data_IF_066167911098
#
_entry.id   IF_066167911098
#
_cell.length_a   1.000
_cell.length_b   1.000
_cell.length_c   1.000
_cell.angle_alpha   90.00
_cell.angle_beta   90.00
_cell.angle_gamma   90.00
#
_symmetry.space_group_name_H-M   'P 1'
#
loop_
_entity.id
_entity.type
_entity.pdbx_description
1 polymer ?
#
# COMPACT_ATOMS: atom_id res chain seq x y z
N UNK A 1 -25.84 -14.19 0.26
CA UNK A 1 -24.21 -13.02 1.02
C UNK A 1 -23.69 -12.92 -0.34
N UNK A 2 -23.92 -11.57 -0.57
CA UNK A 2 -23.34 -11.02 -1.65
C UNK A 2 -21.56 -10.83 -1.31
N UNK A 3 -21.05 -11.11 -2.46
CA UNK A 3 -19.14 -11.74 -2.39
C UNK A 3 -18.35 -10.57 -2.51
N UNK A 4 -19.04 -9.31 -2.87
CA UNK A 4 -18.19 -7.97 -2.84
C UNK A 4 -19.30 -6.87 -2.21
N UNK A 5 -18.94 -5.75 -2.28
CA UNK A 5 -19.84 -4.49 -1.55
C UNK A 5 -20.83 -4.30 -2.72
N UNK A 6 -21.94 -3.84 -2.12
CA UNK A 6 -22.94 -2.71 -3.16
C UNK A 6 -23.20 -4.02 -4.12
N UNK A 7 -22.94 -5.23 -4.33
CA UNK A 7 -23.24 -6.29 -5.40
C UNK A 7 -22.11 -6.02 -6.62
N UNK A 8 -20.96 -5.33 -6.31
CA UNK A 8 -20.27 -5.35 -7.22
C UNK A 8 -19.80 -6.77 -8.14
N UNK A 9 -19.25 -6.79 -9.18
CA UNK A 9 -18.74 -8.09 -9.81
C UNK A 9 -17.60 -8.61 -9.00
N UNK A 10 -16.24 -7.58 -8.75
CA UNK A 10 -15.06 -7.36 -8.34
C UNK A 10 -14.73 -5.85 -7.64
N UNK A 11 -13.07 -6.27 -7.32
CA UNK A 11 -12.79 -4.88 -6.63
C UNK A 11 -11.27 -5.35 -6.98
N UNK A 12 -10.46 -4.21 -6.91
CA UNK A 12 -9.55 -3.83 -7.78
C UNK A 12 -8.72 -2.71 -6.25
N UNK A 13 -7.37 -3.43 -5.84
CA UNK A 13 -6.40 -2.28 -4.95
C UNK A 13 -5.14 -1.53 -5.63
N UNK A 14 -5.30 -0.61 -5.24
CA UNK A 14 -4.10 0.14 -5.58
C UNK A 14 -3.16 0.32 -4.41
N UNK A 15 -2.50 -0.61 -4.15
CA UNK A 15 -1.10 -0.49 -3.81
C UNK A 15 0.04 0.34 -3.78
N UNK A 16 0.62 1.08 -3.03
CA UNK A 16 1.59 1.59 -2.90
C UNK A 16 2.94 1.57 -1.98
N UNK A 17 3.80 1.87 -2.35
CA UNK A 17 4.81 1.28 -0.92
C UNK A 17 5.91 2.07 -0.97
N UNK A 18 7.15 2.09 0.07
CA UNK A 18 8.26 2.32 0.44
C UNK A 18 8.22 3.97 0.75
N UNK A 19 6.75 4.37 0.90
CA UNK A 19 6.23 5.77 1.14
C UNK A 19 7.04 6.64 0.08
N UNK A 20 7.23 6.50 -1.57
CA UNK A 20 7.92 6.92 -2.25
C UNK A 20 7.34 8.11 -2.38
N UNK A 21 7.95 9.52 -3.06
CA UNK A 21 7.76 10.55 -3.21
C UNK A 21 6.95 10.90 -4.31
N UNK A 22 6.49 10.29 -5.27
CA UNK A 22 5.31 10.53 -6.05
C UNK A 22 3.83 10.29 -5.06
N UNK A 23 3.65 9.84 -4.35
CA UNK A 23 2.67 9.21 -3.33
C UNK A 23 2.11 10.72 -3.09
N UNK A 24 3.28 11.30 -2.42
CA UNK A 24 2.83 12.97 -1.88
C UNK A 24 2.36 13.63 -3.41
N UNK A 25 3.61 13.30 -4.24
CA UNK A 25 3.19 14.90 -5.30
C UNK A 25 2.66 14.35 -6.39
N UNK A 26 1.92 12.37 -6.71
CA UNK A 26 1.24 13.02 -8.00
C UNK A 26 0.08 11.58 -7.45
N UNK A 27 0.37 11.06 -6.54
CA UNK A 27 -0.94 10.06 -6.14
C UNK A 27 -1.79 10.35 -5.46
N UNK A 28 -1.79 10.83 -4.36
CA UNK A 28 -2.52 11.35 -3.38
C UNK A 28 -3.71 12.45 -4.28
N UNK A 29 -2.56 13.25 -5.01
CA UNK A 29 -3.52 14.21 -5.62
C UNK A 29 -4.43 13.76 -6.35
N UNK A 30 -4.38 12.70 -7.65
CA UNK A 30 -5.05 12.37 -8.25
C UNK A 30 -6.13 10.92 -8.09
N UNK A 31 -5.73 10.75 -7.15
CA UNK A 31 -6.71 9.79 -5.75
C UNK A 31 -7.98 10.51 -5.45
N UNK A 32 -7.35 11.62 -4.78
CA UNK A 32 -8.74 12.47 -4.76
C UNK A 32 -9.54 13.22 -5.11
N UNK A 33 -8.83 13.52 -6.78
CA UNK A 33 -9.36 14.39 -7.76
C UNK A 33 -10.41 13.46 -8.25
N UNK A 34 -10.17 12.09 -8.12
CA UNK A 34 -11.29 11.07 -8.49
C UNK A 34 -12.20 10.33 -7.86
N UNK A 35 -12.03 10.36 -6.35
CA UNK A 35 -12.82 10.24 -5.19
C UNK A 35 -12.63 9.10 -5.05
N UNK A 36 -11.26 8.45 -5.42
CA UNK A 36 -10.94 6.67 -5.35
C UNK A 36 -9.60 6.64 -3.89
N UNK A 37 -9.87 5.11 -3.73
CA UNK A 37 -8.88 5.06 -2.27
C UNK A 37 -7.83 4.54 -2.81
N UNK A 38 -6.65 4.67 -1.93
CA UNK A 38 -5.44 3.94 -2.33
C UNK A 38 -5.06 3.35 -0.87
N UNK A 39 -4.59 1.86 -0.72
CA UNK A 39 -3.70 1.96 0.25
C UNK A 39 -2.00 2.32 0.21
N UNK A 40 -1.32 2.65 1.35
CA UNK A 40 0.06 2.93 1.25
C UNK A 40 0.97 2.26 2.33
N UNK A 41 1.58 1.75 1.89
CA UNK A 41 2.50 0.42 2.77
C UNK A 41 3.69 1.88 3.16
N UNK A 42 3.40 2.77 4.41
CA UNK A 42 4.28 3.39 4.79
C UNK A 42 5.37 2.80 5.66
N UNK A 43 6.68 3.71 5.79
CA UNK A 43 7.82 2.94 6.44
C UNK A 43 8.57 4.48 7.68
N UNK A 44 7.58 5.02 8.13
CA UNK A 44 7.54 6.00 9.56
C UNK A 44 9.66 6.61 9.54
N UNK A 45 9.92 5.47 9.63
CA UNK A 45 11.45 5.88 9.93
C UNK A 45 12.31 5.73 9.15
N UNK A 46 12.01 5.71 7.84
CA UNK A 46 12.60 5.72 6.44
C UNK A 46 13.23 6.63 5.79
N UNK A 47 13.73 7.22 5.02
CA UNK A 47 14.26 8.28 4.33
C UNK A 47 12.90 8.73 3.66
N UNK A 48 12.18 8.37 2.85
CA UNK A 48 11.37 9.13 2.17
C UNK A 48 9.88 9.59 3.36
N UNK A 49 9.74 8.88 4.06
CA UNK A 49 8.42 9.58 4.78
C UNK A 49 8.84 10.76 5.51
N UNK A 50 10.30 10.73 6.07
CA UNK A 50 11.02 12.14 6.89
C UNK A 50 10.82 13.14 5.36
N UNK A 51 11.46 12.99 4.89
CA UNK A 51 11.60 13.88 4.02
C UNK A 51 10.51 14.80 3.73
N UNK A 52 9.06 13.86 3.45
CA UNK A 52 8.32 14.50 3.51
C UNK A 52 7.22 14.19 4.89
N UNK A 53 7.62 13.86 5.73
CA UNK A 53 6.97 14.15 7.22
C UNK A 53 5.75 14.88 7.49
N UNK A 54 5.46 16.40 7.16
CA UNK A 54 4.24 16.82 7.22
C UNK A 54 3.80 16.60 6.42
N UNK A 55 3.64 16.10 5.11
CA UNK A 55 2.29 15.56 4.23
C UNK A 55 2.08 14.22 4.71
N UNK A 56 2.69 13.71 5.50
CA UNK A 56 2.81 12.39 5.77
C UNK A 56 1.66 12.36 6.79
N UNK A 57 2.11 12.83 7.62
CA UNK A 57 1.36 12.93 9.02
C UNK A 57 0.34 13.80 9.64
N UNK A 58 0.10 14.81 8.35
CA UNK A 58 -0.71 15.97 8.79
C UNK A 58 -1.65 15.71 7.56
N UNK A 59 -1.33 16.13 6.28
CA UNK A 59 -1.94 16.83 5.03
C UNK A 59 -2.28 15.42 4.26
N UNK A 60 -2.02 14.08 4.31
CA UNK A 60 -2.31 13.27 2.98
C UNK A 60 -3.37 12.68 3.94
N UNK A 61 -3.14 11.76 5.47
CA UNK A 61 -4.64 11.48 5.84
C UNK A 61 -5.70 12.09 5.60
N UNK A 62 -6.74 10.90 5.08
CA UNK A 62 -7.87 11.57 5.43
C UNK A 62 -8.56 10.24 4.79
N UNK A 63 -10.21 10.41 3.86
CA UNK A 63 -10.85 9.34 3.35
C UNK A 63 -10.19 9.15 2.07
N UNK A 64 -10.55 7.89 1.76
CA UNK A 64 -10.07 6.93 0.91
C UNK A 64 -8.41 6.70 0.52
N UNK A 65 -7.61 7.56 1.57
CA UNK A 65 -6.09 7.07 1.89
C UNK A 65 -5.69 6.97 3.07
N UNK A 66 -5.49 4.76 2.65
CA UNK A 66 -5.34 3.88 4.00
C UNK A 66 -4.08 3.68 4.48
N UNK A 67 -3.66 4.04 5.17
CA UNK A 67 -2.03 3.32 5.62
C UNK A 67 -1.75 2.13 6.19
N UNK A 68 -1.05 1.45 6.04
CA UNK A 68 -0.43 0.04 6.00
C UNK A 68 1.23 -0.13 6.27
N UNK A 69 1.32 -1.25 7.09
CA UNK A 69 2.54 -1.23 8.19
C UNK A 69 3.46 -1.93 6.69
N UNK A 70 4.86 -1.12 6.64
CA UNK A 70 5.88 -1.53 5.47
C UNK A 70 7.34 -1.20 6.54
N UNK A 71 6.97 -2.04 8.01
CA UNK A 71 8.11 -1.71 8.60
C UNK A 71 8.67 -0.31 8.92
N UNK A 72 8.97 -0.39 10.27
CA UNK A 72 9.45 1.25 10.61
C UNK A 72 10.75 1.74 10.10
N UNK A 73 11.45 1.05 9.29
CA UNK A 73 12.53 1.72 8.63
C UNK A 73 13.33 1.45 7.27
N UNK A 74 12.28 0.39 6.92
CA UNK A 74 12.48 -0.32 5.80
C UNK A 74 13.71 -0.80 5.88
N UNK A 75 14.33 -1.77 6.41
CA UNK A 75 15.79 -2.65 6.86
C UNK A 75 15.57 -3.88 7.44
N UNK A 76 14.62 -4.78 6.45
CA UNK A 76 13.52 -6.37 7.01
C UNK A 76 14.10 -6.99 8.32
N UNK A 77 13.86 -7.67 9.03
CA UNK A 77 14.32 -8.55 9.88
C UNK A 77 14.50 -9.44 10.01
N UNK A 78 16.40 -9.50 10.55
CA UNK A 78 16.87 -11.01 11.08
C UNK A 78 16.96 -11.24 12.53
N UNK A 79 16.32 -10.62 14.13
CA UNK A 79 15.70 -11.82 14.66
C UNK A 79 14.48 -11.17 14.77
N UNK A 80 13.40 -12.31 16.09
CA UNK A 80 12.43 -11.94 16.14
C UNK A 80 12.12 -10.46 17.16
N UNK A 81 12.86 -10.04 17.98
CA UNK A 81 12.83 -8.82 18.68
C UNK A 81 12.78 -7.52 17.77
N UNK A 82 13.64 -7.43 16.67
CA UNK A 82 13.85 -6.31 15.57
C UNK A 82 12.86 -6.30 14.68
N UNK A 83 12.18 -7.73 14.36
CA UNK A 83 10.52 -7.37 13.72
C UNK A 83 9.74 -7.24 14.63
N UNK A 84 9.49 -7.48 16.12
CA UNK A 84 8.54 -7.39 16.93
C UNK A 84 8.71 -5.46 16.60
N UNK A 85 9.95 -4.59 17.22
CA UNK A 85 10.20 -3.55 17.55
C UNK A 85 9.93 -2.70 15.69
N UNK A 86 10.16 -2.84 14.98
CA UNK A 86 9.53 -3.06 13.43
C UNK A 86 8.30 -1.94 13.38
N UNK A 87 7.61 -3.89 13.52
CA UNK A 87 5.82 -3.86 13.32
C UNK A 87 5.40 -2.72 14.34
N UNK A 88 6.00 -2.57 15.62
CA UNK A 88 4.92 -1.77 17.07
C UNK A 88 5.18 -0.66 16.62
N UNK A 89 6.71 -0.15 15.98
CA UNK A 89 7.00 1.54 16.03
C UNK A 89 6.18 1.81 14.59
N UNK A 90 6.19 0.93 13.41
CA UNK A 90 5.66 1.43 12.38
C UNK A 90 3.77 1.28 12.18
N UNK A 91 3.18 0.52 13.22
CA UNK A 91 2.19 0.74 14.05
C UNK A 91 1.79 2.10 14.64
N UNK A 92 2.88 2.59 15.44
CA UNK A 92 3.04 4.02 16.41
C UNK A 92 2.65 5.05 15.18
N UNK A 93 3.44 4.92 13.97
CA UNK A 93 3.56 6.17 13.28
C UNK A 93 2.35 6.64 12.40
N UNK A 94 1.63 4.92 12.34
CA UNK A 94 0.14 4.87 11.69
C UNK A 94 -0.94 5.03 12.54
N UNK A 95 -0.42 5.00 13.81
CA UNK A 95 -1.83 4.95 14.73
C UNK A 95 -2.04 7.06 14.77
N UNK A 96 -0.47 7.57 15.34
CA UNK A 96 -0.67 9.16 14.68
C UNK A 96 -1.10 9.86 13.73
N UNK A 97 -1.05 9.18 13.21
CA UNK A 97 -1.77 9.40 11.78
C UNK A 97 -3.33 10.08 11.58
N UNK A 98 -3.51 8.68 12.48
CA UNK A 98 -5.23 8.91 12.41
C UNK A 98 -5.05 8.58 13.82
N UNK A 99 -5.39 9.83 14.73
CA UNK A 99 -5.94 9.84 16.29
C UNK A 99 -7.41 9.28 16.70
N UNK A 100 -8.16 9.89 15.55
CA UNK A 100 -9.65 9.52 15.83
C UNK A 100 -10.32 8.29 15.39
N UNK A 101 -9.03 6.96 14.72
CA UNK A 101 -9.63 5.75 14.44
C UNK A 101 -9.71 4.64 15.42
N UNK A 102 -10.42 3.78 15.57
CA UNK A 102 -10.19 2.73 16.56
C UNK A 102 -8.63 1.73 16.31
N UNK A 103 -8.20 1.67 16.85
CA UNK A 103 -6.69 1.41 17.20
C UNK A 103 -6.42 -0.28 17.21
N UNK A 104 -7.55 -1.19 17.23
CA UNK A 104 -7.49 -2.38 17.73
C UNK A 104 -8.54 -2.48 16.08
N UNK A 105 -7.89 -2.19 15.19
CA UNK A 105 -8.40 -2.77 13.24
C UNK A 105 -6.97 -3.82 12.73
N UNK A 106 -7.36 -4.23 11.99
CA UNK A 106 -6.62 -5.25 10.87
C UNK A 106 -6.44 -4.39 10.06
N UNK A 107 -4.87 -3.83 10.20
CA UNK A 107 -3.81 -2.86 9.40
C UNK A 107 -3.44 -4.05 8.64
N UNK A 108 -3.01 -3.19 6.88
CA UNK A 108 -2.56 -4.39 5.91
C UNK A 108 -0.53 -4.10 6.37
N UNK A 109 -0.74 -5.47 5.57
CA UNK A 109 1.32 -5.54 6.00
C UNK A 109 1.99 -5.89 4.62
N UNK A 110 2.83 -4.90 3.92
CA UNK A 110 3.52 -5.24 3.14
C UNK A 110 4.74 -5.47 3.57
N UNK A 111 5.39 -6.92 3.13
CA UNK A 111 6.54 -7.13 3.18
C UNK A 111 8.29 -6.57 2.58
N UNK A 112 8.67 -5.49 2.92
CA UNK A 112 10.09 -4.90 2.65
C UNK A 112 10.32 -5.21 1.64
N UNK A 113 10.74 -5.25 0.17
CA UNK A 113 12.00 -6.20 -0.58
C UNK A 113 13.22 -5.65 -0.68
N UNK A 114 14.30 -6.08 -1.19
CA UNK A 114 15.56 -5.76 -1.35
C UNK A 114 16.12 -5.64 0.35
N UNK A 115 16.03 -6.38 1.28
CA UNK A 115 16.33 -5.98 2.19
C UNK A 115 16.53 -7.47 3.22
N UNK A 116 16.95 -7.37 4.34
CA UNK A 116 17.65 -9.23 4.68
C UNK A 116 16.57 -9.54 5.68
N UNK A 117 15.57 -10.89 5.05
CA UNK A 117 14.84 -11.89 6.53
C UNK A 117 14.99 -12.40 6.64
N UNK A 118 15.76 -13.21 8.17
CA UNK A 118 16.40 -14.43 8.50
C UNK A 118 15.47 -14.91 9.79
N UNK A 119 14.37 -13.91 10.13
CA UNK A 119 13.20 -14.47 10.60
C UNK A 119 12.71 -15.84 9.65
N UNK A 120 11.92 -17.03 10.89
CA UNK A 120 11.23 -17.81 10.28
C UNK A 120 9.81 -17.31 10.00
N UNK A 121 9.44 -18.03 8.94
CA UNK A 121 7.15 -18.24 8.69
C UNK A 121 6.55 -17.48 10.19
N UNK A 122 6.98 -18.84 11.35
CA UNK A 122 6.39 -18.38 12.26
C UNK A 122 6.78 -17.24 13.21
N UNK A 123 7.83 -17.16 13.37
CA UNK A 123 8.15 -15.60 13.76
C UNK A 123 7.10 -14.45 13.44
N UNK A 124 8.01 -14.98 11.78
CA UNK A 124 6.82 -13.83 11.57
C UNK A 124 4.83 -13.48 11.61
N UNK A 125 4.48 -14.60 11.06
CA UNK A 125 2.92 -15.13 11.63
C UNK A 125 2.70 -14.91 13.18
N UNK A 126 3.50 -14.73 14.13
CA UNK A 126 2.95 -14.99 15.37
C UNK A 126 3.53 -13.23 15.72
N UNK A 127 3.94 -12.61 15.20
CA UNK A 127 4.15 -11.20 15.55
C UNK A 127 3.29 -10.50 14.30
N UNK A 128 2.93 -10.21 13.18
CA UNK A 128 1.50 -9.97 12.26
C UNK A 128 0.65 -10.22 13.23
N UNK A 129 0.08 -11.31 14.20
CA UNK A 129 -0.79 -11.58 14.51
C UNK A 129 -1.20 -11.08 16.09
N UNK A 130 -0.22 -10.80 16.51
CA UNK A 130 -0.31 -9.98 17.64
C UNK A 130 -0.38 -8.48 17.53
N UNK A 131 0.10 -8.05 16.21
CA UNK A 131 -0.10 -6.63 15.72
C UNK A 131 -1.40 -6.28 15.23
N UNK A 132 -2.15 -7.33 15.16
CA UNK A 132 -3.43 -7.30 14.14
C UNK A 132 -3.02 -7.21 12.54
N UNK A 133 -1.70 -7.42 12.30
CA UNK A 133 -1.37 -7.30 11.08
C UNK A 133 -1.80 -8.37 9.78
N UNK A 134 -2.62 -8.21 8.36
CA UNK A 134 -2.53 -9.27 7.64
C UNK A 134 -2.05 -8.83 6.36
N UNK A 135 -1.35 -10.01 5.96
CA UNK A 135 -1.11 -9.91 4.56
C UNK A 135 -1.98 -10.03 3.07
N UNK A 136 -2.45 -8.98 2.16
CA UNK A 136 -3.73 -8.56 1.85
C UNK A 136 -3.25 -7.59 0.62
N UNK A 137 -3.38 -7.93 -0.55
CA UNK A 137 -3.16 -9.47 -0.82
C UNK A 137 -1.73 -9.67 -1.00
N UNK A 138 -0.89 -10.82 -0.88
CA UNK A 138 0.44 -11.45 -0.89
C UNK A 138 1.22 -9.88 -1.82
N UNK A 139 2.14 -9.21 -1.05
CA UNK A 139 3.32 -8.99 -1.97
C UNK A 139 4.05 -9.83 -2.99
N UNK A 140 3.65 -10.02 -4.30
CA UNK A 140 4.23 -10.68 -5.05
C UNK A 140 5.18 -10.21 -6.34
N UNK A 141 6.26 -10.50 -5.69
CA UNK A 141 7.39 -10.53 -6.66
C UNK A 141 8.35 -9.30 -6.77
N UNK A 142 9.10 -8.79 -7.64
CA UNK A 142 9.43 -7.74 -7.60
C UNK A 142 8.26 -6.88 -8.83
N UNK A 143 8.10 -5.38 -8.42
CA UNK A 143 7.05 -5.13 -8.73
C UNK A 143 6.78 -4.20 -10.21
N UNK A 144 8.17 -4.37 -11.00
CA UNK A 144 8.75 -3.95 -12.06
C UNK A 144 7.75 -4.30 -13.21
N UNK A 145 6.85 -5.01 -13.47
CA UNK A 145 6.09 -6.05 -14.52
C UNK A 145 4.97 -5.38 -15.48
N UNK A 146 4.22 -3.96 -14.67
CA UNK A 146 3.49 -3.35 -15.43
C UNK A 146 3.92 -1.45 -15.86
N UNK A 147 4.52 -1.59 -16.97
CA UNK A 147 5.29 -0.79 -17.36
C UNK A 147 4.11 0.12 -18.44
N UNK A 148 3.06 -0.56 -18.91
CA UNK A 148 2.29 0.60 -19.87
C UNK A 148 0.63 0.70 -19.43
N UNK A 149 0.02 1.63 -19.88
CA UNK A 149 -1.57 2.13 -19.86
C UNK A 149 -2.27 0.53 -20.09
N UNK A 150 -1.54 -0.11 -21.23
CA UNK A 150 -2.84 -1.24 -22.00
C UNK A 150 -2.68 -2.13 -20.94
N UNK A 151 -1.51 -2.31 -20.21
CA UNK A 151 -1.16 -3.62 -19.23
C UNK A 151 -2.10 -3.39 -18.23
N UNK A 152 -2.00 -2.49 -17.53
CA UNK A 152 -2.76 -1.81 -16.40
C UNK A 152 -4.27 -1.96 -16.35
N UNK A 153 -4.59 -1.58 -17.83
CA UNK A 153 -6.18 -1.19 -18.18
C UNK A 153 -6.49 -3.28 -18.37
N UNK A 154 -5.57 -3.88 -18.94
CA UNK A 154 -6.10 -5.07 -18.86
C UNK A 154 -6.17 -5.60 -17.55
N UNK A 155 -4.99 -5.40 -16.80
CA UNK A 155 -5.33 -6.04 -14.92
C UNK A 155 -6.07 -6.04 -14.34
N UNK A 156 -7.09 -4.39 -14.39
CA UNK A 156 -7.99 -3.58 -14.02
C UNK A 156 -9.15 -4.83 -14.29
N UNK A 157 -9.49 -5.12 -16.20
CA UNK A 157 -10.55 -5.53 -16.78
C UNK A 157 -10.46 -6.99 -16.32
N UNK A 158 -9.55 -7.56 -15.83
CA UNK A 158 -9.63 -8.85 -15.74
C UNK A 158 -10.24 -10.01 -14.45
N UNK A 159 -10.37 -8.41 -13.76
CA UNK A 159 -10.54 -8.62 -11.95
C UNK A 159 -11.94 -9.05 -12.21
N UNK A 160 -12.74 -8.15 -12.97
CA UNK A 160 -14.41 -8.42 -13.06
C UNK A 160 -14.91 -10.07 -13.89
N UNK A 161 -14.10 -9.86 -14.97
CA UNK A 161 -14.46 -11.03 -16.07
C UNK A 161 -13.78 -12.01 -15.51
N UNK A 162 -13.20 -12.17 -13.72
CA UNK A 162 -13.10 -13.79 -12.96
C UNK A 162 -13.87 -13.38 -12.08
N UNK A 163 -14.67 -12.34 -11.49
CA UNK A 163 -15.69 -11.80 -10.36
C UNK A 163 -14.54 -11.96 -9.05
N UNK A 164 -13.52 -11.79 -9.33
CA UNK A 164 -12.27 -11.74 -8.40
C UNK A 164 -11.71 -10.38 -8.10
N UNK A 165 -10.70 -10.37 -7.02
CA UNK A 165 -9.76 -9.47 -6.86
C UNK A 165 -8.75 -9.24 -7.14
N UNK A 166 -8.74 -8.06 -7.85
CA UNK A 166 -7.51 -7.56 -8.70
C UNK A 166 -6.67 -6.76 -8.22
N UNK A 167 -5.43 -6.65 -8.00
CA UNK A 167 -4.63 -5.25 -7.75
C UNK A 167 -2.99 -4.88 -7.84
N UNK A 168 -2.79 -3.90 -7.73
CA UNK A 168 -1.32 -3.97 -8.07
C UNK A 168 -0.66 -2.72 -7.11
N UNK A 169 0.79 -3.39 -6.88
CA UNK A 169 1.73 -2.69 -5.69
C UNK A 169 2.95 -1.76 -7.12
N UNK A 170 2.74 -0.41 -6.71
CA UNK A 170 3.66 0.61 -6.95
C UNK A 170 4.73 0.88 -6.07
N UNK A 171 5.75 1.34 -6.78
CA UNK A 171 6.81 1.28 -5.78
C UNK A 171 7.38 2.78 -6.43
N UNK A 172 6.42 3.53 -6.99
CA UNK A 172 6.66 4.55 -7.70
C UNK A 172 5.60 5.05 -9.33
N UNK A 173 5.37 6.78 -9.21
CA UNK A 173 4.26 6.57 -10.45
C UNK A 173 5.23 8.24 -10.91
N UNK A 174 4.63 7.99 -11.87
CA UNK A 174 5.38 9.59 -12.97
C UNK A 174 6.67 9.79 -12.76
N UNK A 175 7.70 9.09 -12.61
CA UNK A 175 9.11 9.76 -13.01
C UNK A 175 9.79 9.62 -12.25
N UNK A 176 9.39 9.57 -10.77
CA UNK A 176 9.71 9.64 -9.20
C UNK A 176 10.32 8.40 -8.86
N UNK A 177 11.69 8.06 -8.71
CA UNK A 177 11.92 6.39 -8.25
C UNK A 177 12.59 5.80 -9.30
N UNK A 178 13.27 4.78 -8.52
CA UNK A 178 14.06 3.93 -9.53
C UNK A 178 13.42 2.81 -10.14
N UNK A 179 11.90 2.85 -9.80
CA UNK A 179 10.75 1.79 -10.48
C UNK A 179 9.64 2.60 -10.62
N UNK A 180 9.30 2.98 -11.96
CA UNK A 180 8.17 4.32 -12.23
C UNK A 180 7.55 3.25 -13.67
N UNK A 181 6.15 3.39 -12.91
CA UNK A 181 5.12 3.31 -13.93
C UNK A 181 4.95 4.77 -14.69
N UNK A 182 5.17 4.78 -16.79
CA UNK A 182 5.01 6.27 -16.87
C UNK A 182 3.41 6.69 -17.14
N UNK A 183 3.36 8.05 -16.81
CA UNK A 183 2.09 8.40 -17.19
C UNK A 183 1.95 8.04 -18.80
N UNK A 184 0.44 7.00 -19.40
CA UNK A 184 -0.98 8.42 -18.70
C UNK A 184 -1.87 7.64 -17.97
N UNK A 185 -1.65 6.41 -17.68
CA UNK A 185 -2.89 5.91 -16.49
C UNK A 185 -3.81 6.82 -15.67
N UNK A 186 -2.62 7.02 -14.83
CA UNK A 186 -2.86 8.36 -13.45
C UNK A 186 -3.78 9.53 -14.21
N UNK A 187 -2.97 9.80 -15.25
CA UNK A 187 -3.69 11.16 -16.08
C UNK A 187 -5.10 10.93 -17.03
N UNK A 188 -5.22 9.22 -17.57
CA UNK A 188 -6.17 8.64 -18.58
C UNK A 188 -7.69 8.95 -17.88
N UNK A 189 -8.56 9.22 -18.52
CA UNK A 189 -10.20 8.69 -17.38
C UNK A 189 -10.61 7.38 -17.03
N UNK A 190 -9.73 7.20 -15.99
CA UNK A 190 -10.49 5.95 -15.54
C UNK A 190 -12.44 5.50 -15.60
N UNK A 191 -12.79 4.65 -16.57
CA UNK A 191 -14.10 4.97 -16.07
C UNK A 191 -14.61 4.16 -14.74
N UNK A 192 -15.95 5.04 -14.26
CA UNK A 192 -16.26 4.89 -13.09
C UNK A 192 -16.77 3.66 -12.95
N UNK A 193 -16.46 2.62 -13.34
CA UNK A 193 -17.17 1.05 -13.06
C UNK A 193 -16.69 0.38 -12.30
N UNK A 194 -15.85 0.30 -11.88
CA UNK A 194 -14.68 -0.55 -10.90
C UNK A 194 -13.67 -0.81 -10.00
N UNK A 195 -14.00 0.82 -9.01
CA UNK A 195 -13.00 0.95 -8.52
C UNK A 195 -13.79 1.22 -6.94
N UNK A 196 -13.92 0.38 -5.76
CA UNK A 196 -14.48 0.79 -4.59
C UNK A 196 -13.42 -0.57 -3.41
#
# INVERSE_FOLDING_TARGET
MLKWKDGKKAVFFLMFDDSAPSAVKTVVPELKKRGMAGTFYVAPGGGPFKAAQKAWDKELPGPGIVYANHTFTHKGATTAEQLDEELAKCNEGVAKCYPGLNQMRLISFGKPGGVPWTVSKEELSAALAKYHLIDRPPFKGYPITIKTTETMLALVDAAPAKGQMGYNVFHGVGGYGWNNFRPPFFSAPLSSASLL
#
